data_IF_392791163967
#
_entry.id   IF_392791163967
#
_cell.length_a   1.000
_cell.length_b   1.000
_cell.length_c   1.000
_cell.angle_alpha   90.00
_cell.angle_beta   90.00
_cell.angle_gamma   90.00
#
_symmetry.space_group_name_H-M   'P 1'
#
loop_
_entity.id
_entity.type
_entity.pdbx_description
1 polymer ?
#
# COMPACT_ATOMS: atom_id res chain seq x y z
N UNK A 1 -27.40 -30.11 -27.50
CA UNK A 1 -27.48 -29.69 -25.84
C UNK A 1 -27.11 -30.56 -25.02
N UNK A 2 -26.09 -30.13 -24.41
CA UNK A 2 -25.06 -29.22 -23.94
C UNK A 2 -24.19 -29.09 -24.02
N UNK A 3 -23.46 -27.93 -25.33
CA UNK A 3 -21.85 -27.80 -25.24
C UNK A 3 -21.34 -27.58 -23.99
N UNK A 4 -22.16 -26.68 -23.04
CA UNK A 4 -21.45 -26.40 -21.90
C UNK A 4 -21.12 -27.32 -20.88
N UNK A 5 -21.31 -28.45 -21.03
CA UNK A 5 -21.55 -29.69 -20.35
C UNK A 5 -19.98 -30.41 -20.97
N UNK A 6 -19.86 -30.03 -21.27
CA UNK A 6 -18.65 -30.94 -22.25
C UNK A 6 -17.41 -29.69 -22.29
N UNK A 7 -17.69 -28.37 -22.24
CA UNK A 7 -16.59 -27.59 -21.84
C UNK A 7 -16.41 -27.76 -20.57
N UNK A 8 -17.22 -27.78 -19.49
CA UNK A 8 -16.78 -28.08 -17.92
C UNK A 8 -16.09 -28.93 -17.64
N UNK A 9 -16.24 -30.43 -18.31
CA UNK A 9 -15.48 -31.53 -18.39
C UNK A 9 -14.05 -31.60 -18.54
N UNK A 10 -13.86 -30.65 -20.48
CA UNK A 10 -12.69 -30.47 -20.55
C UNK A 10 -12.15 -28.97 -19.51
N UNK A 11 -12.84 -28.19 -19.33
CA UNK A 11 -12.06 -27.40 -18.02
C UNK A 11 -11.48 -27.86 -17.07
N UNK A 12 -12.22 -29.25 -16.26
CA UNK A 12 -12.15 -29.72 -15.62
C UNK A 12 -10.63 -30.72 -16.10
N UNK A 13 -10.87 -31.43 -16.97
CA UNK A 13 -9.12 -32.05 -17.40
C UNK A 13 -8.55 -31.76 -17.22
N UNK A 14 -7.93 -30.06 -18.71
CA UNK A 14 -7.15 -29.49 -18.49
C UNK A 14 -6.56 -28.78 -16.57
N UNK A 15 -7.75 -28.37 -16.05
CA UNK A 15 -7.05 -28.27 -14.31
C UNK A 15 -6.94 -29.27 -13.73
N UNK A 16 -6.93 -30.68 -13.81
CA UNK A 16 -6.58 -31.97 -14.00
C UNK A 16 -5.31 -32.16 -13.99
N UNK A 17 -4.85 -31.81 -15.69
CA UNK A 17 -3.88 -32.14 -16.11
C UNK A 17 -2.62 -31.00 -15.79
N UNK A 18 -2.74 -29.44 -15.26
CA UNK A 18 -2.19 -28.94 -14.62
C UNK A 18 -1.73 -28.90 -13.53
N UNK A 19 -2.50 -29.55 -12.45
CA UNK A 19 -2.29 -29.94 -10.59
C UNK A 19 -1.38 -31.32 -10.84
N UNK A 20 -1.12 -32.23 -12.00
CA UNK A 20 -0.30 -33.42 -12.43
C UNK A 20 0.87 -33.35 -12.71
N UNK A 21 1.09 -31.87 -13.90
CA UNK A 21 2.39 -31.82 -14.49
C UNK A 21 3.17 -30.91 -13.15
N UNK A 22 2.23 -29.59 -12.83
CA UNK A 22 2.78 -28.78 -11.69
C UNK A 22 3.54 -29.57 -10.54
N UNK A 23 3.02 -30.83 -10.29
CA UNK A 23 3.84 -31.09 -9.66
C UNK A 23 5.70 -32.00 -9.55
N UNK A 24 5.90 -31.62 -10.90
CA UNK A 24 7.39 -31.52 -10.86
C UNK A 24 8.22 -30.20 -10.78
N UNK A 25 7.59 -29.57 -10.37
CA UNK A 25 8.30 -28.28 -9.69
C UNK A 25 8.93 -29.13 -7.83
N UNK A 26 9.61 -30.23 -8.08
CA UNK A 26 10.41 -30.24 -6.78
C UNK A 26 11.58 -30.37 -7.61
N UNK A 27 12.48 -29.23 -7.48
CA UNK A 27 13.85 -29.45 -6.50
C UNK A 27 14.78 -28.00 -6.84
N UNK A 28 15.34 -27.50 -6.00
CA UNK A 28 15.98 -26.30 -5.42
C UNK A 28 14.94 -25.37 -4.33
N UNK A 29 15.49 -25.26 -3.61
CA UNK A 29 16.72 -25.13 -2.99
C UNK A 29 17.01 -25.40 -1.49
N UNK A 30 17.39 -26.52 -0.75
CA UNK A 30 17.79 -27.18 0.29
C UNK A 30 18.98 -26.51 0.79
N UNK A 31 19.39 -25.05 1.66
CA UNK A 31 20.25 -24.58 1.51
C UNK A 31 20.35 -23.14 2.46
N UNK A 32 19.95 -23.56 3.65
CA UNK A 32 20.59 -22.57 5.00
C UNK A 32 21.14 -23.21 6.16
N UNK A 33 22.58 -23.68 6.02
CA UNK A 33 22.74 -24.22 7.63
C UNK A 33 23.63 -22.91 7.36
N UNK A 34 24.13 -22.25 8.77
CA UNK A 34 25.05 -21.40 9.50
C UNK A 34 24.62 -20.14 9.33
N UNK A 35 24.13 -19.80 10.58
CA UNK A 35 25.00 -18.79 11.01
C UNK A 35 25.18 -19.27 12.60
N UNK A 36 26.27 -19.52 12.78
CA UNK A 36 26.57 -19.61 14.28
C UNK A 36 27.02 -18.86 15.50
N UNK A 37 26.40 -19.30 16.63
CA UNK A 37 26.84 -18.93 17.98
C UNK A 37 27.78 -17.72 18.39
N UNK A 38 27.68 -16.99 18.79
CA UNK A 38 28.61 -16.60 20.28
C UNK A 38 28.24 -15.56 20.98
N UNK A 39 28.21 -16.12 22.70
CA UNK A 39 27.98 -15.86 23.90
C UNK A 39 27.83 -13.96 24.47
N UNK A 40 27.82 -14.35 25.60
CA UNK A 40 26.66 -13.09 26.40
C UNK A 40 27.95 -12.15 27.27
N UNK A 41 27.14 -10.62 27.17
CA UNK A 41 27.80 -9.76 28.04
C UNK A 41 28.41 -8.65 27.78
N UNK A 42 28.10 -7.73 28.44
CA UNK A 42 27.85 -7.19 29.95
C UNK A 42 26.68 -6.12 29.55
N UNK A 43 26.04 -5.91 30.92
CA UNK A 43 24.98 -4.84 31.26
C UNK A 43 26.08 -3.54 31.10
N UNK A 44 26.20 -3.13 30.26
CA UNK A 44 26.19 -1.06 31.14
C UNK A 44 24.92 -0.69 30.80
N UNK A 45 24.78 -0.16 31.94
CA UNK A 45 23.65 0.95 32.30
C UNK A 45 23.72 2.00 31.74
N UNK A 46 23.53 2.55 30.62
CA UNK A 46 23.27 3.66 29.70
C UNK A 46 21.99 4.33 30.23
N UNK A 47 21.40 5.61 31.26
CA UNK A 47 20.46 6.10 31.24
C UNK A 47 19.90 6.63 30.15
N UNK A 48 19.31 6.50 29.31
CA UNK A 48 19.00 7.43 28.17
C UNK A 48 18.19 8.78 29.19
N UNK A 49 18.81 9.62 29.38
CA UNK A 49 18.84 11.13 29.54
C UNK A 49 19.52 11.79 28.95
N UNK A 50 19.50 12.15 27.56
CA UNK A 50 20.15 12.45 26.48
C UNK A 50 18.82 13.36 25.59
N UNK A 51 18.19 14.26 25.77
CA UNK A 51 17.11 14.81 24.78
C UNK A 51 17.35 14.78 23.20
N UNK A 52 16.13 14.95 22.95
CA UNK A 52 16.87 14.51 21.10
C UNK A 52 17.59 15.32 20.71
N UNK A 53 18.55 15.07 20.18
CA UNK A 53 19.24 15.72 19.74
C UNK A 53 18.86 16.20 18.26
N UNK A 54 18.42 17.90 18.54
CA UNK A 54 18.38 18.60 16.91
C UNK A 54 19.26 17.99 16.01
N UNK A 55 18.88 17.28 15.44
CA UNK A 55 19.18 17.34 13.32
C UNK A 55 19.44 18.44 12.88
N UNK A 56 20.39 19.27 12.45
CA UNK A 56 20.22 20.42 11.69
C UNK A 56 19.08 19.85 10.08
N UNK A 57 18.16 20.29 10.18
CA UNK A 57 17.07 19.40 9.65
C UNK A 57 17.81 20.61 8.43
N UNK A 58 18.05 19.65 6.90
CA UNK A 58 18.49 19.77 5.86
C UNK A 58 17.65 21.18 4.74
N UNK A 59 18.47 22.30 4.59
CA UNK A 59 17.82 23.66 4.19
C UNK A 59 16.55 23.45 3.37
N UNK A 60 15.54 23.26 3.71
CA UNK A 60 14.18 23.25 3.14
C UNK A 60 14.55 21.61 1.97
N UNK A 61 13.82 21.32 2.27
CA UNK A 61 13.28 20.10 1.28
C UNK A 61 11.75 20.85 0.71
N UNK A 62 12.23 21.09 -0.68
CA UNK A 62 11.41 22.15 -1.09
C UNK A 62 9.46 21.85 -0.99
N UNK A 63 8.47 22.25 -0.70
CA UNK A 63 7.62 22.11 -1.16
C UNK A 63 6.93 20.68 -1.27
N UNK A 64 7.59 20.21 -2.00
CA UNK A 64 7.10 18.41 -2.86
C UNK A 64 8.42 17.99 -2.52
N UNK A 65 8.90 17.98 -1.28
CA UNK A 65 10.27 17.02 -0.90
C UNK A 65 11.29 16.20 -2.00
N UNK A 66 11.73 15.46 -1.95
CA UNK A 66 12.60 14.86 -2.99
C UNK A 66 12.31 14.47 -4.25
N UNK A 67 12.09 15.33 -5.02
CA UNK A 67 11.45 14.77 -6.58
C UNK A 67 11.57 13.65 -7.40
N UNK A 68 13.03 13.24 -7.20
CA UNK A 68 13.36 11.94 -7.25
C UNK A 68 12.54 10.50 -6.96
N UNK A 69 11.50 10.81 -5.93
CA UNK A 69 11.26 9.92 -4.89
C UNK A 69 9.50 10.30 -5.36
N UNK A 70 9.20 10.96 -6.14
CA UNK A 70 7.69 11.44 -6.27
C UNK A 70 6.65 10.63 -7.53
N UNK A 71 5.85 10.58 -6.95
CA UNK A 71 5.15 8.97 -8.06
C UNK A 71 4.63 10.15 -9.20
N UNK A 72 4.39 9.49 -10.30
CA UNK A 72 4.13 10.49 -11.20
C UNK A 72 2.30 11.16 -11.24
N UNK A 73 1.85 10.25 -11.00
CA UNK A 73 0.12 10.59 -10.69
C UNK A 73 0.17 10.03 -8.61
N UNK A 74 -1.07 10.92 -7.51
CA UNK A 74 -1.57 10.96 -7.10
C UNK A 74 -2.84 10.89 -7.58
N UNK A 75 -3.71 9.23 -6.66
CA UNK A 75 -4.84 8.95 -6.61
C UNK A 75 -5.63 9.79 -5.47
N UNK A 76 -6.51 10.93 -5.12
CA UNK A 76 -6.87 11.30 -4.66
C UNK A 76 -8.73 11.08 -4.07
N UNK A 77 -8.64 10.52 -3.03
CA UNK A 77 -10.09 10.48 -3.04
C UNK A 77 -11.00 11.20 -1.90
N UNK A 78 -11.84 12.24 -2.09
CA UNK A 78 -12.43 13.20 -1.15
C UNK A 78 -13.60 13.33 -1.24
N UNK A 79 -13.96 14.33 -0.27
CA UNK A 79 -15.32 14.47 -0.46
C UNK A 79 -15.85 15.82 -0.58
N UNK A 80 -16.81 15.76 -1.95
CA UNK A 80 -17.10 17.27 -2.74
C UNK A 80 -16.94 18.44 -2.12
N UNK A 81 -16.60 19.45 -2.99
CA UNK A 81 -16.68 20.60 -2.81
C UNK A 81 -15.70 20.97 -1.54
N UNK A 82 -14.85 20.29 -0.49
CA UNK A 82 -13.71 19.74 -0.06
C UNK A 82 -12.19 20.28 -0.36
N UNK A 83 -12.14 20.27 -1.64
CA UNK A 83 -10.91 20.49 -2.56
C UNK A 83 -10.97 21.54 -3.13
N UNK A 84 -9.92 22.93 -3.06
CA UNK A 84 -10.04 23.89 -4.43
C UNK A 84 -9.67 23.36 -5.40
N UNK A 85 -10.17 23.28 -6.88
CA UNK A 85 -9.45 22.43 -7.82
C UNK A 85 -8.01 23.54 -8.73
N UNK A 86 -8.14 24.86 -8.05
CA UNK A 86 -6.49 25.54 -8.01
C UNK A 86 -5.86 25.55 -7.34
N UNK A 87 -5.83 24.99 -6.23
CA UNK A 87 -4.71 24.28 -5.28
C UNK A 87 -4.31 23.42 -5.55
N UNK A 88 -4.75 22.40 -6.02
CA UNK A 88 -4.78 21.09 -6.69
C UNK A 88 -3.83 21.28 -8.03
N UNK A 89 -4.31 22.34 -8.76
CA UNK A 89 -3.84 22.96 -10.23
C UNK A 89 -2.19 23.20 -9.61
N UNK A 90 -2.04 24.07 -8.88
CA UNK A 90 -0.68 24.86 -7.91
C UNK A 90 0.11 23.97 -7.77
N UNK A 91 -0.35 23.04 -6.68
CA UNK A 91 0.66 21.56 -6.41
C UNK A 91 0.74 20.43 -7.80
N UNK A 92 -0.06 20.74 -8.58
CA UNK A 92 0.88 19.89 -9.73
C UNK A 92 2.03 20.37 -10.32
N UNK A 93 1.70 22.02 -10.99
CA UNK A 93 2.97 22.50 -11.44
C UNK A 93 4.15 22.86 -10.17
N UNK A 94 4.07 22.68 -8.85
CA UNK A 94 5.26 23.34 -8.18
C UNK A 94 5.76 21.60 -8.09
N UNK A 95 4.89 20.55 -7.66
CA UNK A 95 5.39 19.06 -7.66
C UNK A 95 5.80 18.67 -9.12
N UNK A 96 5.14 19.31 -10.24
CA UNK A 96 5.14 17.64 -11.20
C UNK A 96 5.07 16.98 -11.18
N UNK A 97 3.98 16.88 -10.21
CA UNK A 97 3.09 15.54 -10.11
C UNK A 97 1.54 15.61 -10.41
N UNK A 98 0.87 14.73 -11.29
CA UNK A 98 -0.73 14.60 -11.58
C UNK A 98 -1.28 14.11 -10.10
N UNK A 99 -2.38 14.92 -10.07
CA UNK A 99 -3.73 14.69 -9.08
C UNK A 99 -4.72 13.91 -9.47
N UNK A 100 -5.15 12.92 -9.81
CA UNK A 100 -6.68 12.50 -10.09
C UNK A 100 -7.30 12.20 -8.53
N UNK A 101 -8.39 13.16 -8.99
CA UNK A 101 -9.13 13.09 -7.88
C UNK A 101 -10.80 12.51 -7.98
N UNK A 102 -11.02 11.43 -7.01
CA UNK A 102 -12.27 10.82 -7.31
C UNK A 102 -13.08 11.57 -5.92
N UNK A 103 -14.31 11.85 -6.05
CA UNK A 103 -15.67 11.84 -5.20
C UNK A 103 -16.09 11.12 -4.44
N UNK A 104 -16.22 10.89 -3.37
CA UNK A 104 -17.55 9.98 -2.63
C UNK A 104 -18.28 11.17 -1.54
N UNK A 105 -20.23 10.42 -1.77
CA UNK A 105 -20.73 11.52 -0.98
C UNK A 105 -21.32 11.03 0.24
N UNK A 106 -20.95 9.83 0.73
CA UNK A 106 -20.79 9.26 2.17
C UNK A 106 -19.89 8.37 2.27
N UNK A 107 -19.82 8.33 3.86
CA UNK A 107 -18.97 7.75 4.54
C UNK A 107 -19.12 5.72 3.93
N UNK A 108 -20.04 5.67 3.67
CA UNK A 108 -20.32 4.17 3.09
C UNK A 108 -20.09 3.71 1.94
N UNK A 109 -20.34 4.64 0.93
CA UNK A 109 -19.67 4.80 -0.41
C UNK A 109 -17.98 5.03 -0.20
N UNK A 110 -17.54 5.56 0.75
CA UNK A 110 -15.52 5.40 1.03
C UNK A 110 -15.83 4.45 1.16
N UNK A 111 -16.20 3.39 2.26
CA UNK A 111 -16.02 1.98 2.86
C UNK A 111 -15.94 1.06 1.31
N UNK A 112 -17.22 0.99 0.84
CA UNK A 112 -17.38 0.25 -0.19
C UNK A 112 -15.77 0.48 -1.35
N UNK A 113 -15.61 1.55 -1.56
CA UNK A 113 -14.18 1.69 -2.46
C UNK A 113 -13.38 1.55 -2.03
N UNK A 114 -13.19 1.48 -1.01
CA UNK A 114 -11.80 1.00 -0.12
C UNK A 114 -11.82 -0.43 0.02
N UNK A 115 -13.13 -1.20 0.35
CA UNK A 115 -13.16 -2.70 0.69
C UNK A 115 -13.15 -3.23 -0.87
N UNK A 116 -13.61 -2.54 -2.12
CA UNK A 116 -13.62 -3.48 -3.19
C UNK A 116 -12.27 -3.72 -3.73
N UNK A 117 -11.17 -3.56 -3.18
CA UNK A 117 -10.02 -3.70 -3.63
C UNK A 117 -9.15 -2.65 -4.57
N UNK A 118 -9.63 -1.98 -4.40
CA UNK A 118 -9.25 0.22 -4.98
C UNK A 118 -8.04 0.35 -4.19
N UNK A 119 -7.25 -0.41 -3.75
CA UNK A 119 -5.92 0.29 -3.41
C UNK A 119 -5.18 1.27 -3.99
N UNK A 120 -6.03 1.76 -5.27
CA UNK A 120 -5.00 2.54 -6.28
C UNK A 120 -5.12 3.61 -5.31
N UNK A 121 -5.66 4.46 -4.52
CA UNK A 121 -6.09 5.49 -3.69
C UNK A 121 -5.13 5.93 -3.34
N UNK A 122 -4.00 6.71 -3.09
CA UNK A 122 -2.53 7.11 -1.92
C UNK A 122 -3.49 7.76 -0.52
N UNK A 123 -4.25 8.96 -1.19
CA UNK A 123 -4.94 10.38 0.25
C UNK A 123 -6.26 9.63 0.19
N UNK A 124 -7.18 10.00 1.20
CA UNK A 124 -8.41 10.26 1.56
C UNK A 124 -8.48 10.84 2.86
N UNK A 125 -9.44 11.52 3.16
CA UNK A 125 -9.79 12.22 3.88
C UNK A 125 -11.17 11.64 4.62
N UNK A 126 -10.91 10.68 5.49
CA UNK A 126 -12.57 10.20 6.28
C UNK A 126 -12.45 10.77 7.09
N UNK A 127 -14.22 10.74 8.02
CA UNK A 127 -14.49 11.00 9.40
C UNK A 127 -13.67 10.19 10.20
N UNK A 128 -13.59 10.47 11.88
CA UNK A 128 -12.82 10.07 12.60
C UNK A 128 -13.27 8.45 12.62
N UNK A 129 -14.90 8.02 12.87
CA UNK A 129 -15.76 7.08 13.35
C UNK A 129 -15.31 6.05 11.72
N UNK A 130 -15.16 6.28 10.70
CA UNK A 130 -14.54 5.93 9.35
C UNK A 130 -12.96 5.49 9.55
N UNK A 131 -11.83 5.76 9.67
CA UNK A 131 -10.96 5.71 10.15
C UNK A 131 -10.63 4.88 11.21
N UNK A 132 -11.50 4.56 12.44
CA UNK A 132 -11.41 3.47 13.11
C UNK A 132 -11.62 2.24 11.92
N UNK A 133 -12.93 2.22 11.30
CA UNK A 133 -12.91 1.29 11.05
C UNK A 133 -12.15 0.54 9.59
N UNK A 134 -11.32 1.59 8.77
CA UNK A 134 -10.21 1.06 8.30
C UNK A 134 -9.12 0.83 8.34
N UNK A 135 -8.58 1.50 9.88
CA UNK A 135 -7.94 0.72 10.93
C UNK A 135 -7.79 -0.93 10.83
N UNK A 136 -9.09 -1.05 11.68
CA UNK A 136 -9.52 -2.20 12.46
C UNK A 136 -9.58 -3.29 10.83
N UNK A 137 -9.77 -2.97 9.89
CA UNK A 137 -10.29 -3.95 8.49
C UNK A 137 -8.51 -3.80 7.61
N UNK A 138 -7.20 -3.05 8.08
CA UNK A 138 -6.25 -2.98 7.60
C UNK A 138 -6.28 -2.45 6.07
N UNK A 139 -7.33 -1.31 5.72
CA UNK A 139 -7.17 -0.57 4.55
C UNK A 139 -6.33 0.09 4.58
N UNK A 140 -5.44 0.58 5.78
CA UNK A 140 -4.42 2.15 5.99
C UNK A 140 -2.86 1.58 6.07
N UNK A 141 -3.09 2.12 5.67
CA UNK A 141 -1.03 1.92 4.94
C UNK A 141 -0.19 2.60 6.69
N UNK A 142 0.85 1.53 6.98
CA UNK A 142 1.10 1.57 8.78
C UNK A 142 2.83 2.39 8.38
#
# INVERSE_FOLDING_TARGET
MNTDNFIMRLKKLFQLTVILWGGVFLTACAGYENFTFNTPAPLLATTPTSSPQVTPSPPYLGLCGDRTQLAPEIRFLSWGHYMDPEILTQFEQECGVKVSTDIFANNDELIMTLEQGNTFYDVTIPTDNTVQILIRKGATVN
#
